data_IF_358281052042
#
_entry.id   IF_358281052042
#
_cell.length_a   1.000
_cell.length_b   1.000
_cell.length_c   1.000
_cell.angle_alpha   90.00
_cell.angle_beta   90.00
_cell.angle_gamma   90.00
#
_symmetry.space_group_name_H-M   'P 1'
#
loop_
_entity.id
_entity.type
_entity.pdbx_description
1 polymer ?
#
# COMPACT_ATOMS: atom_id res chain seq x y z
N UNK A 1 -21.87 -21.71 -7.19
CA UNK A 1 -22.47 -22.22 -5.55
C UNK A 1 -20.65 -22.55 -5.18
N UNK A 2 -19.38 -22.34 -5.66
CA UNK A 2 -18.17 -21.79 -5.15
C UNK A 2 -18.41 -20.88 -4.06
N UNK A 3 -18.86 -19.95 -4.07
CA UNK A 3 -18.70 -18.82 -3.02
C UNK A 3 -19.71 -18.86 -1.53
N UNK A 4 -20.26 -19.81 -2.21
CA UNK A 4 -21.84 -19.47 -0.86
C UNK A 4 -21.54 -20.67 0.14
N UNK A 5 -20.62 -22.23 -0.45
CA UNK A 5 -19.65 -22.99 0.13
C UNK A 5 -19.29 -22.61 0.83
N UNK A 6 -17.76 -21.50 0.54
CA UNK A 6 -17.23 -21.08 1.00
C UNK A 6 -17.48 -20.09 2.54
N UNK A 7 -18.67 -19.47 2.00
CA UNK A 7 -19.08 -18.50 3.14
C UNK A 7 -19.63 -19.15 4.02
N UNK A 8 -20.27 -20.65 3.67
CA UNK A 8 -21.20 -21.36 4.71
C UNK A 8 -19.47 -22.37 5.93
N UNK A 9 -18.46 -22.80 4.94
CA UNK A 9 -17.31 -23.04 5.75
C UNK A 9 -16.86 -22.09 6.35
N UNK A 10 -16.43 -20.90 5.83
CA UNK A 10 -16.43 -19.32 6.64
C UNK A 10 -17.03 -19.66 8.21
N UNK A 11 -18.44 -19.32 8.03
CA UNK A 11 -19.38 -19.49 9.25
C UNK A 11 -19.63 -20.23 10.31
N UNK A 12 -18.98 -21.51 9.58
CA UNK A 12 -19.27 -22.51 10.04
C UNK A 12 -17.99 -22.49 11.45
N UNK A 13 -16.79 -22.60 10.97
CA UNK A 13 -15.29 -22.38 11.42
C UNK A 13 -16.04 -21.49 12.55
N UNK A 14 -16.12 -20.24 12.26
CA UNK A 14 -15.89 -19.25 13.04
C UNK A 14 -16.85 -18.87 14.12
N UNK A 15 -18.20 -19.18 13.91
CA UNK A 15 -19.08 -19.27 14.44
C UNK A 15 -20.53 -20.00 15.19
N UNK A 16 -20.60 -21.12 14.05
CA UNK A 16 -21.97 -22.26 14.30
C UNK A 16 -21.08 -23.53 14.62
N UNK A 17 -20.28 -23.78 14.33
CA UNK A 17 -19.80 -25.05 14.81
C UNK A 17 -20.38 -26.42 14.36
N UNK A 18 -21.22 -26.58 13.94
CA UNK A 18 -21.83 -27.36 12.72
C UNK A 18 -21.52 -28.80 12.12
N UNK A 19 -21.73 -29.76 13.02
CA UNK A 19 -20.98 -31.02 12.47
C UNK A 19 -21.20 -31.20 10.79
N UNK A 20 -22.28 -31.08 10.82
CA UNK A 20 -22.95 -31.02 9.32
C UNK A 20 -22.57 -29.48 8.03
N UNK A 21 -21.99 -29.54 7.04
CA UNK A 21 -21.30 -28.43 6.22
C UNK A 21 -22.43 -28.25 5.16
N UNK A 22 -23.50 -28.97 4.91
CA UNK A 22 -25.11 -28.54 4.59
C UNK A 22 -26.12 -28.04 5.29
N UNK A 23 -25.90 -28.38 6.59
CA UNK A 23 -26.41 -27.03 7.86
C UNK A 23 -25.88 -25.85 7.43
N UNK A 24 -24.68 -25.56 7.77
CA UNK A 24 -24.19 -24.12 7.28
C UNK A 24 -24.53 -24.03 6.11
N UNK A 25 -24.88 -24.40 4.97
CA UNK A 25 -24.99 -24.03 3.90
C UNK A 25 -26.52 -23.51 3.60
N UNK A 26 -27.46 -23.85 4.38
CA UNK A 26 -28.88 -24.05 4.56
C UNK A 26 -29.03 -22.84 5.42
N UNK A 27 -28.41 -22.27 6.80
CA UNK A 27 -28.46 -21.47 7.33
C UNK A 27 -27.80 -19.86 6.47
N UNK A 28 -26.65 -20.15 5.52
CA UNK A 28 -26.04 -18.84 4.59
C UNK A 28 -27.77 -18.80 3.66
N UNK A 29 -28.75 -20.03 3.00
CA UNK A 29 -29.61 -19.53 2.17
C UNK A 29 -30.91 -18.92 2.95
N UNK A 30 -30.70 -19.27 4.02
CA UNK A 30 -32.45 -18.58 5.12
C UNK A 30 -31.63 -17.08 5.34
N UNK A 31 -30.71 -16.95 5.76
CA UNK A 31 -30.21 -15.41 5.74
C UNK A 31 -30.78 -15.00 4.27
N UNK A 32 -30.13 -15.29 3.45
CA UNK A 32 -30.26 -14.59 2.06
C UNK A 32 -31.67 -14.57 1.68
N UNK A 33 -32.70 -15.55 1.93
CA UNK A 33 -33.80 -15.49 1.23
C UNK A 33 -34.42 -14.82 2.35
N UNK A 34 -34.45 -14.51 3.63
CA UNK A 34 -35.08 -13.52 4.43
C UNK A 34 -34.67 -12.08 4.60
N UNK A 35 -33.32 -11.93 3.58
CA UNK A 35 -32.71 -10.11 3.45
C UNK A 35 -32.68 -9.77 4.42
N UNK A 36 -31.75 -10.96 5.39
CA UNK A 36 -31.18 -10.62 6.39
C UNK A 36 -28.88 -10.78 6.23
N UNK A 37 -29.05 -10.52 5.23
CA UNK A 37 -27.50 -10.80 4.92
C UNK A 37 -26.57 -9.30 4.42
N UNK A 38 -25.58 -9.60 5.39
CA UNK A 38 -24.49 -8.35 5.13
C UNK A 38 -23.32 -8.83 4.47
N UNK A 39 -22.83 -8.87 3.51
CA UNK A 39 -21.27 -9.51 2.99
C UNK A 39 -20.37 -8.32 3.13
N UNK A 40 -19.36 -8.16 3.32
CA UNK A 40 -18.29 -7.58 3.51
C UNK A 40 -16.58 -8.31 2.86
N UNK A 41 -16.40 -8.18 2.14
CA UNK A 41 -15.34 -8.59 1.33
C UNK A 41 -14.14 -7.60 1.40
N UNK A 42 -13.20 -7.97 2.01
CA UNK A 42 -12.07 -6.85 1.97
C UNK A 42 -11.19 -6.92 1.52
N UNK A 43 -10.24 -6.00 0.24
CA UNK A 43 -9.32 -6.27 -0.16
C UNK A 43 -9.39 -7.05 -1.41
N UNK A 44 -10.10 -6.85 -2.58
CA UNK A 44 -10.20 -7.66 -3.30
C UNK A 44 -8.89 -7.35 -4.63
N UNK A 45 -7.95 -6.20 -4.09
CA UNK A 45 -6.59 -5.87 -5.10
C UNK A 45 -5.41 -7.26 -4.49
N UNK A 46 -6.03 -7.65 -3.37
CA UNK A 46 -4.61 -9.04 -2.23
C UNK A 46 -4.83 -10.25 -3.54
N UNK A 47 -5.76 -10.82 -4.32
CA UNK A 47 -6.40 -11.19 -5.17
C UNK A 47 -5.16 -11.36 -6.17
N UNK A 48 -4.17 -12.58 -7.12
CA UNK A 48 -3.79 -12.47 -8.48
C UNK A 48 -5.29 -12.34 -9.42
N UNK A 49 -4.74 -11.89 -10.45
CA UNK A 49 -5.39 -11.14 -11.56
C UNK A 49 -6.54 -12.29 -11.85
N UNK A 50 -5.97 -13.35 -11.84
CA UNK A 50 -6.83 -14.55 -12.50
C UNK A 50 -7.82 -15.42 -11.46
N UNK A 51 -7.49 -15.53 -9.80
CA UNK A 51 -8.30 -15.34 -8.90
C UNK A 51 -9.23 -14.36 -8.61
N UNK A 52 -8.81 -12.88 -8.75
CA UNK A 52 -9.96 -11.54 -9.10
C UNK A 52 -10.81 -11.87 -9.87
N UNK A 53 -10.63 -12.24 -11.07
CA UNK A 53 -11.46 -12.46 -12.09
C UNK A 53 -12.86 -13.67 -11.67
N UNK A 54 -12.48 -14.52 -11.38
CA UNK A 54 -13.35 -16.07 -10.82
C UNK A 54 -13.64 -15.25 -9.54
N UNK A 55 -13.54 -14.66 -8.50
CA UNK A 55 -14.33 -14.49 -7.01
C UNK A 55 -15.35 -13.02 -7.98
N UNK A 56 -14.59 -12.08 -8.87
CA UNK A 56 -15.57 -11.23 -9.03
C UNK A 56 -16.61 -11.89 -9.96
N UNK A 57 -16.23 -12.83 -10.44
CA UNK A 57 -17.95 -13.14 -11.36
C UNK A 57 -18.94 -13.81 -10.79
N UNK A 58 -18.22 -14.77 -9.83
CA UNK A 58 -19.30 -15.26 -8.30
C UNK A 58 -19.88 -14.66 -7.80
N UNK A 59 -19.42 -13.74 -7.11
CA UNK A 59 -19.79 -12.39 -6.55
C UNK A 59 -20.64 -11.48 -7.21
N UNK A 60 -20.56 -11.55 -8.36
CA UNK A 60 -21.86 -10.89 -9.19
C UNK A 60 -23.13 -11.65 -9.30
N UNK A 61 -22.70 -13.12 -9.61
CA UNK A 61 -23.54 -14.11 -9.88
C UNK A 61 -24.71 -14.23 -8.76
N UNK A 62 -23.90 -14.10 -7.49
CA UNK A 62 -24.54 -14.00 -6.42
C UNK A 62 -25.51 -13.27 -6.05
N UNK A 63 -25.18 -12.06 -5.87
CA UNK A 63 -25.84 -10.73 -5.92
C UNK A 63 -27.18 -10.73 -7.58
N UNK A 64 -26.90 -11.16 -8.42
CA UNK A 64 -27.73 -11.09 -9.55
C UNK A 64 -28.88 -12.50 -9.38
N UNK A 65 -28.34 -13.17 -8.00
CA UNK A 65 -29.62 -14.35 -8.22
C UNK A 65 -30.63 -13.55 -7.25
N UNK A 66 -32.00 -13.90 -8.41
CA UNK A 66 -33.49 -13.47 -7.98
C UNK A 66 -33.94 -13.20 -6.95
N UNK A 67 -33.24 -14.05 -6.06
CA UNK A 67 -33.58 -13.84 -4.66
C UNK A 67 -32.65 -12.49 -3.62
N UNK A 68 -31.85 -12.54 -4.58
CA UNK A 68 -30.65 -11.32 -3.28
C UNK A 68 -31.41 -10.35 -4.33
N UNK A 69 -31.63 -9.78 -5.61
CA UNK A 69 -32.40 -8.87 -5.91
C UNK A 69 -33.51 -8.23 -5.56
N UNK A 70 -34.79 -9.27 -4.76
CA UNK A 70 -35.63 -8.91 -4.10
C UNK A 70 -35.43 -8.76 -2.32
N UNK A 71 -34.64 -8.94 -2.25
CA UNK A 71 -35.05 -9.10 -0.38
C UNK A 71 -33.84 -8.03 0.36
N UNK A 72 -33.66 -7.20 -0.30
CA UNK A 72 -32.68 -6.17 0.58
C UNK A 72 -30.89 -6.54 1.28
N UNK A 73 -30.93 -7.91 0.73
CA UNK A 73 -28.85 -8.11 1.09
C UNK A 73 -27.86 -7.36 0.66
N UNK A 74 -27.20 -6.84 1.14
CA UNK A 74 -26.05 -6.01 0.91
C UNK A 74 -24.84 -6.97 0.93
N UNK A 75 -23.69 -6.04 -0.18
CA UNK A 75 -22.70 -6.79 -0.40
C UNK A 75 -21.89 -5.35 -0.43
N UNK A 76 -21.02 -5.61 -0.02
CA UNK A 76 -19.58 -4.37 0.04
C UNK A 76 -18.02 -5.15 0.05
N UNK A 77 -17.47 -4.44 -1.38
CA UNK A 77 -16.51 -5.01 -1.64
C UNK A 77 -15.04 -3.75 -1.52
N UNK A 78 -14.19 -4.47 -0.89
CA UNK A 78 -13.33 -2.98 -0.60
C UNK A 78 -12.04 -3.07 -1.77
N UNK A 79 -11.53 -2.18 -2.31
CA UNK A 79 -10.31 -2.72 -2.68
C UNK A 79 -10.00 -1.26 -3.53
N UNK A 80 -8.47 -1.38 -3.68
CA UNK A 80 -7.08 -0.33 -3.58
C UNK A 80 -7.53 0.00 -4.98
N UNK A 81 -7.44 1.22 -5.54
CA UNK A 81 -7.46 2.24 -6.61
C UNK A 81 -6.68 1.58 -7.75
N UNK A 82 -5.43 1.16 -7.75
CA UNK A 82 -4.18 0.32 -8.58
C UNK A 82 -4.83 -0.94 -8.57
N UNK A 83 -4.61 -1.05 -10.38
CA UNK A 83 -4.97 -2.04 -10.49
C UNK A 83 -6.76 -2.80 -10.30
N UNK A 84 -7.55 -1.65 -9.71
CA UNK A 84 -8.77 -1.52 -9.99
C UNK A 84 -9.43 -1.65 -11.38
N UNK A 85 -10.15 -2.89 -11.42
CA UNK A 85 -11.04 -3.21 -12.67
C UNK A 85 -12.82 -2.34 -12.10
N UNK A 86 -13.58 -2.00 -12.58
CA UNK A 86 -15.17 -2.04 -12.28
C UNK A 86 -15.57 -3.43 -12.15
N UNK A 87 -16.32 -3.68 -11.06
CA UNK A 87 -17.05 -5.40 -10.77
C UNK A 87 -18.26 -5.26 -11.58
N UNK A 88 -18.30 -4.27 -12.32
CA UNK A 88 -20.08 -3.87 -13.18
C UNK A 88 -20.71 -4.80 -12.26
N UNK A 89 -22.53 -4.28 -13.07
CA UNK A 89 -23.33 -5.12 -12.68
C UNK A 89 -24.41 -4.40 -11.81
N UNK A 90 -24.85 -4.78 -10.84
CA UNK A 90 -25.49 -4.01 -9.62
C UNK A 90 -24.53 -3.43 -8.62
N UNK A 91 -23.82 -3.75 -8.79
CA UNK A 91 -23.11 -2.48 -7.98
C UNK A 91 -22.98 -0.97 -8.29
N UNK A 92 -22.61 -0.63 -7.33
CA UNK A 92 -22.50 1.10 -7.06
C UNK A 92 -21.14 1.50 -6.43
N UNK A 93 -20.39 2.13 -7.38
CA UNK A 93 -19.05 2.67 -7.18
C UNK A 93 -18.65 3.53 -6.54
N UNK A 94 -18.45 3.87 -5.08
CA UNK A 94 -17.68 4.59 -4.36
C UNK A 94 -16.47 4.51 -3.96
N UNK A 95 -15.70 5.57 -4.07
CA UNK A 95 -14.36 5.96 -4.18
C UNK A 95 -14.45 6.45 -2.23
N UNK A 96 -13.86 5.85 -1.16
CA UNK A 96 -13.23 6.43 0.15
C UNK A 96 -12.27 7.97 -0.37
N UNK A 97 -13.07 9.17 0.16
CA UNK A 97 -12.22 10.43 0.12
C UNK A 97 -10.99 10.77 0.82
N UNK A 98 -9.85 10.96 0.67
CA UNK A 98 -9.25 11.02 1.59
C UNK A 98 -9.42 12.30 3.08
N UNK A 99 -8.33 12.07 3.78
CA UNK A 99 -9.02 13.34 5.06
C UNK A 99 -9.28 14.46 4.56
N UNK A 100 -10.21 15.45 5.23
CA UNK A 100 -9.61 17.07 4.69
C UNK A 100 -8.50 17.38 6.03
N UNK A 101 -7.72 18.06 5.04
CA UNK A 101 -6.78 18.83 6.14
C UNK A 101 -7.67 19.71 7.00
N UNK A 102 -6.92 19.40 8.05
CA UNK A 102 -7.35 20.18 9.38
C UNK A 102 -8.47 19.58 10.18
N UNK A 103 -9.66 19.47 9.39
CA UNK A 103 -10.99 19.21 9.98
C UNK A 103 -11.28 17.88 10.79
N UNK A 104 -10.57 16.82 10.02
CA UNK A 104 -10.56 15.50 10.09
C UNK A 104 -9.12 14.85 10.81
N UNK A 105 -8.07 15.31 10.21
CA UNK A 105 -6.85 15.09 10.60
C UNK A 105 -5.99 15.24 11.80
N UNK A 106 -6.61 16.45 12.17
CA UNK A 106 -6.10 16.87 13.66
C UNK A 106 -6.87 16.51 14.80
N UNK A 107 -8.41 15.99 14.83
CA UNK A 107 -8.56 15.35 15.77
C UNK A 107 -8.19 14.04 15.69
N UNK A 108 -8.22 13.30 14.52
CA UNK A 108 -7.86 12.15 14.64
C UNK A 108 -6.26 11.96 14.95
N UNK A 109 -4.93 12.80 14.85
CA UNK A 109 -3.77 12.43 15.68
C UNK A 109 -3.98 12.85 16.80
N UNK A 110 -5.29 13.67 17.40
CA UNK A 110 -4.89 13.82 18.97
C UNK A 110 -5.06 12.87 19.61
N UNK A 111 -6.77 12.13 19.17
CA UNK A 111 -7.15 11.12 19.69
C UNK A 111 -5.79 9.87 19.47
N UNK A 112 -4.87 9.71 18.63
CA UNK A 112 -3.78 9.25 18.63
C UNK A 112 -3.03 8.97 19.71
N UNK A 113 -2.64 10.11 19.66
CA UNK A 113 -1.37 10.95 21.12
C UNK A 113 -2.39 10.41 22.32
N UNK A 114 -3.69 10.59 22.91
CA UNK A 114 -4.09 10.44 24.21
C UNK A 114 -3.94 9.37 24.10
N UNK A 115 -4.51 7.72 22.84
CA UNK A 115 -4.36 6.15 23.03
C UNK A 115 -2.84 6.21 23.66
N UNK A 116 -2.00 6.94 22.87
CA UNK A 116 -0.63 6.78 22.85
C UNK A 116 0.18 7.30 24.12
N UNK A 117 -0.23 8.07 24.82
CA UNK A 117 0.21 9.10 25.74
C UNK A 117 -0.78 9.45 26.86
N UNK A 118 -1.01 8.55 27.47
CA UNK A 118 -2.26 8.24 28.70
C UNK A 118 -2.06 9.54 29.77
N UNK A 119 -0.78 9.80 29.89
CA UNK A 119 -0.33 10.33 30.91
C UNK A 119 0.22 11.77 30.83
N UNK A 120 -0.18 12.41 29.11
CA UNK A 120 -0.95 13.78 28.70
C UNK A 120 -2.13 13.90 29.51
N UNK A 121 -1.50 15.07 30.08
CA UNK A 121 -2.99 16.03 30.30
C UNK A 121 -3.39 16.94 29.74
N UNK A 122 -4.63 17.42 30.05
CA UNK A 122 -5.53 17.96 28.67
C UNK A 122 -4.73 18.94 27.82
N UNK A 123 -4.15 20.29 28.67
CA UNK A 123 -3.41 20.99 27.91
C UNK A 123 -2.04 21.08 27.31
N UNK A 124 -1.46 19.89 27.96
CA UNK A 124 0.24 19.01 27.39
C UNK A 124 -0.22 18.02 25.95
N UNK A 125 -1.67 17.23 26.00
CA UNK A 125 -2.15 17.19 24.67
C UNK A 125 -2.47 17.85 23.37
N UNK A 126 -3.55 18.54 24.10
CA UNK A 126 -3.67 19.69 23.00
C UNK A 126 -2.32 20.65 22.52
N UNK A 127 -1.44 20.92 23.25
CA UNK A 127 0.31 21.57 23.17
C UNK A 127 0.55 20.58 22.14
N UNK A 128 0.74 19.10 22.21
CA UNK A 128 1.83 18.24 21.70
C UNK A 128 0.67 17.92 20.31
N UNK A 129 -0.54 17.53 20.65
CA UNK A 129 -1.31 18.13 19.31
C UNK A 129 -0.90 19.10 17.89
N UNK A 130 -0.90 20.75 18.51
CA UNK A 130 -0.71 21.20 17.98
C UNK A 130 0.83 21.17 16.94
N UNK A 131 1.54 20.93 17.83
CA UNK A 131 3.42 20.66 17.64
C UNK A 131 3.14 19.87 16.48
N UNK A 132 2.84 18.69 16.56
CA UNK A 132 2.90 17.54 15.65
C UNK A 132 2.31 17.81 14.15
N UNK A 133 0.80 18.52 14.48
CA UNK A 133 0.42 19.18 13.26
C UNK A 133 0.91 19.93 12.55
N UNK A 134 1.81 21.23 13.09
CA UNK A 134 2.79 22.34 12.53
C UNK A 134 3.99 21.20 11.98
N UNK A 135 4.35 20.80 12.75
CA UNK A 135 5.80 19.92 11.94
C UNK A 135 5.28 18.99 11.07
N UNK A 136 3.86 18.43 10.87
CA UNK A 136 3.26 17.72 9.33
C UNK A 136 3.15 18.52 8.46
N UNK A 137 2.87 19.64 8.81
CA UNK A 137 2.09 20.87 7.66
C UNK A 137 3.76 21.53 7.00
N UNK A 138 4.69 21.23 8.02
CA UNK A 138 6.09 22.04 7.15
C UNK A 138 6.73 21.03 6.44
N UNK A 139 6.59 19.60 6.67
CA UNK A 139 7.15 18.86 5.60
C UNK A 139 6.53 18.55 4.78
N UNK A 140 6.86 19.16 3.50
CA UNK A 140 6.41 19.42 2.13
C UNK A 140 5.69 17.87 1.61
N UNK A 141 7.13 16.76 1.57
CA UNK A 141 6.67 15.47 1.68
C UNK A 141 5.81 14.57 2.29
N UNK A 142 5.52 14.99 3.63
CA UNK A 142 4.14 14.11 4.48
C UNK A 142 3.31 15.24 4.10
N UNK A 143 3.36 16.77 3.61
CA UNK A 143 1.75 17.12 3.47
C UNK A 143 0.86 16.76 2.27
N UNK A 144 1.22 16.24 1.10
CA UNK A 144 0.17 15.54 0.52
C UNK A 144 -0.11 14.17 1.16
N UNK A 145 0.26 13.44 1.95
CA UNK A 145 -0.38 12.26 2.92
C UNK A 145 -0.64 12.01 3.74
N UNK A 146 -0.65 13.42 4.52
CA UNK A 146 -1.63 13.74 6.15
C UNK A 146 -3.12 13.68 5.74
N UNK A 147 -3.51 12.74 4.56
CA UNK A 147 -5.30 12.71 4.46
C UNK A 147 -4.54 10.84 4.46
N UNK A 148 -4.19 10.33 4.80
CA UNK A 148 -4.03 8.58 4.75
C UNK A 148 -4.73 8.18 6.19
N UNK A 149 -5.37 7.72 6.97
CA UNK A 149 -5.61 7.47 8.72
C UNK A 149 -4.49 6.88 8.64
N UNK A 150 -3.78 5.93 8.44
CA UNK A 150 -2.54 4.85 8.69
C UNK A 150 -1.31 5.99 8.91
N UNK A 151 -1.26 6.41 8.00
CA UNK A 151 0.15 7.10 7.99
C UNK A 151 -0.23 8.39 9.09
N UNK A 152 -1.61 9.03 9.49
CA UNK A 152 -1.65 9.83 10.71
C UNK A 152 -1.11 9.07 11.97
N UNK A 153 -1.85 8.07 12.20
CA UNK A 153 -1.20 7.11 13.26
C UNK A 153 -0.39 6.67 13.47
N UNK A 154 0.73 6.60 12.16
CA UNK A 154 1.88 5.88 12.65
C UNK A 154 2.38 7.58 13.03
N UNK A 155 2.54 8.36 12.42
CA UNK A 155 3.17 9.97 12.78
C UNK A 155 2.46 10.21 14.21
N UNK A 156 1.59 10.00 14.93
CA UNK A 156 1.35 10.04 16.10
C UNK A 156 1.90 9.00 16.88
N UNK A 157 2.10 7.81 16.89
CA UNK A 157 2.11 6.91 17.68
C UNK A 157 3.99 7.55 17.55
N UNK A 158 4.40 7.54 16.32
CA UNK A 158 6.53 7.74 16.54
C UNK A 158 6.41 9.39 17.27
N UNK A 159 5.88 10.51 17.16
CA UNK A 159 5.66 11.62 18.04
C UNK A 159 5.20 11.78 19.44
N UNK A 160 4.37 10.76 19.58
CA UNK A 160 4.29 10.13 21.20
C UNK A 160 5.40 9.52 21.85
N UNK A 161 6.59 9.51 21.25
CA UNK A 161 7.73 8.63 21.56
C UNK A 161 9.22 9.59 21.23
N UNK A 162 8.82 10.19 20.20
CA UNK A 162 9.86 10.71 20.20
C UNK A 162 10.19 12.28 20.05
N UNK A 163 9.01 12.92 19.99
CA UNK A 163 8.49 14.11 19.70
C UNK A 163 9.05 14.59 18.63
N UNK A 164 9.48 13.74 17.51
CA UNK A 164 10.20 14.12 16.35
C UNK A 164 9.17 13.83 14.78
N UNK A 165 8.80 14.45 14.03
CA UNK A 165 8.23 13.97 12.49
C UNK A 165 9.09 13.43 11.92
N UNK A 166 9.08 11.88 11.00
CA UNK A 166 9.58 11.85 9.49
C UNK A 166 9.18 12.96 8.71
N UNK A 167 10.57 12.44 8.10
CA UNK A 167 10.62 13.45 6.91
C UNK A 167 10.08 12.99 5.61
N UNK A 168 10.07 11.69 5.18
CA UNK A 168 9.14 11.39 4.16
C UNK A 168 8.36 9.77 4.88
N UNK A 169 8.04 9.38 3.59
CA UNK A 169 7.01 8.11 3.75
C UNK A 169 7.74 6.60 4.41
N UNK A 170 8.70 6.70 3.78
CA UNK A 170 9.42 5.57 4.08
C UNK A 170 10.07 5.23 5.54
N UNK A 171 10.76 6.30 6.14
CA UNK A 171 11.03 7.14 7.28
C UNK A 171 10.01 6.91 8.13
N UNK A 172 9.10 7.01 8.08
CA UNK A 172 7.66 6.55 9.14
C UNK A 172 7.32 5.16 8.74
N UNK A 173 7.39 4.10 7.87
CA UNK A 173 7.45 2.85 8.28
C UNK A 173 8.55 2.19 8.88
N UNK A 174 9.81 2.36 9.04
CA UNK A 174 10.92 2.53 9.62
C UNK A 174 10.80 2.42 10.87
N UNK A 175 10.31 3.79 11.41
CA UNK A 175 9.71 4.37 12.39
C UNK A 175 9.00 3.25 13.44
N UNK A 176 7.95 2.93 12.63
CA UNK A 176 6.74 2.10 12.79
C UNK A 176 7.52 0.84 13.02
N UNK A 177 8.23 -0.04 12.21
CA UNK A 177 9.17 -1.13 12.16
C UNK A 177 9.73 -1.14 13.54
N UNK A 178 10.70 -0.05 13.74
CA UNK A 178 11.18 0.28 15.23
C UNK A 178 10.20 0.60 16.93
N UNK A 179 9.44 1.21 16.60
CA UNK A 179 8.09 0.87 17.49
C UNK A 179 7.25 -0.38 17.75
N UNK A 180 7.44 -1.38 16.65
CA UNK A 180 6.74 -2.79 17.40
C UNK A 180 7.94 -3.60 17.72
N UNK A 181 9.18 -3.43 17.43
CA UNK A 181 10.41 -3.80 17.74
C UNK A 181 10.40 -3.64 19.07
N UNK A 182 10.43 -2.16 19.87
CA UNK A 182 10.57 -2.24 20.95
C UNK A 182 9.73 -2.77 21.76
N UNK A 183 8.23 -2.96 21.22
CA UNK A 183 7.28 -3.38 22.25
C UNK A 183 7.85 -4.67 22.26
N UNK A 184 8.44 -5.67 20.88
CA UNK A 184 8.81 -7.10 20.62
C UNK A 184 10.08 -7.41 22.02
N UNK A 185 10.81 -6.30 22.59
CA UNK A 185 11.50 -6.20 23.74
C UNK A 185 10.95 -6.51 24.44
N UNK A 186 10.06 -5.44 25.10
CA UNK A 186 9.16 -5.57 26.30
C UNK A 186 8.44 -6.90 26.70
N UNK A 187 7.99 -8.00 25.59
CA UNK A 187 7.91 -9.09 25.30
C UNK A 187 8.63 -10.87 24.90
N UNK A 188 10.29 -9.83 25.62
CA UNK A 188 11.92 -10.78 25.66
C UNK A 188 12.24 -11.10 24.60
N UNK A 189 11.67 -10.11 23.42
CA UNK A 189 12.82 -10.17 22.12
C UNK A 189 14.39 -9.87 22.15
N UNK A 190 15.36 -10.79 22.22
CA UNK A 190 16.84 -10.35 22.47
C UNK A 190 17.15 -9.32 21.49
N UNK A 191 17.43 -8.42 22.09
CA UNK A 191 17.90 -6.74 21.31
C UNK A 191 18.95 -6.92 20.35
N UNK A 192 19.51 -8.28 20.69
CA UNK A 192 20.98 -8.51 19.11
C UNK A 192 20.26 -8.59 17.62
N UNK A 193 19.23 -9.25 17.97
CA UNK A 193 18.44 -10.12 17.29
C UNK A 193 18.09 -8.82 16.26
N UNK A 194 17.81 -7.63 16.53
CA UNK A 194 16.92 -6.29 15.89
C UNK A 194 17.11 -6.35 14.36
N UNK A 195 18.46 -6.08 14.11
CA UNK A 195 18.77 -6.18 12.81
C UNK A 195 18.56 -7.16 11.39
N UNK A 196 18.84 -8.41 12.33
CA UNK A 196 18.77 -9.41 12.01
C UNK A 196 16.86 -9.69 11.62
N UNK A 197 15.90 -9.61 12.18
CA UNK A 197 14.46 -9.60 12.25
C UNK A 197 14.08 -8.75 10.73
N UNK A 198 14.65 -7.38 11.23
CA UNK A 198 14.21 -6.14 9.60
C UNK A 198 15.07 -7.08 8.43
N UNK A 199 16.11 -7.52 8.52
CA UNK A 199 16.60 -8.04 6.86
C UNK A 199 15.39 -9.76 6.91
N UNK A 200 15.37 -9.95 8.00
CA UNK A 200 14.52 -11.56 7.57
C UNK A 200 13.19 -10.63 7.03
N UNK A 201 12.39 -9.43 7.61
CA UNK A 201 11.05 -9.16 7.06
C UNK A 201 10.94 -8.97 6.16
N UNK A 202 12.88 -8.08 5.33
CA UNK A 202 12.64 -7.38 3.91
C UNK A 202 13.01 -8.87 2.96
N UNK A 203 13.79 -9.59 2.84
CA UNK A 203 13.64 -10.77 2.59
C UNK A 203 12.36 -11.48 2.62
N UNK A 204 11.62 -11.63 3.43
CA UNK A 204 10.11 -12.32 3.80
C UNK A 204 8.88 -11.60 3.05
N UNK A 205 9.32 -9.94 2.91
CA UNK A 205 8.32 -9.08 1.99
C UNK A 205 8.66 -9.25 0.98
N UNK A 206 9.61 -9.43 0.37
CA UNK A 206 10.16 -9.58 -1.22
C UNK A 206 10.01 -10.61 -1.83
N UNK A 207 9.76 -12.10 -1.17
CA UNK A 207 9.84 -13.35 -1.12
C UNK A 207 8.10 -13.13 -1.77
N UNK A 208 7.09 -12.99 -0.79
CA UNK A 208 5.61 -13.24 -0.55
C UNK A 208 5.33 -12.04 -1.62
N UNK A 209 5.84 -10.78 -2.14
CA UNK A 209 5.18 -10.44 -2.98
C UNK A 209 5.60 -10.56 -3.92
N UNK A 210 6.09 -11.42 -4.31
CA UNK A 210 7.01 -12.31 -5.69
C UNK A 210 5.87 -13.42 -5.66
N UNK A 211 5.12 -13.48 -4.76
CA UNK A 211 4.39 -14.82 -5.12
C UNK A 211 4.87 -16.33 -4.27
N UNK A 212 5.61 -16.35 -3.70
CA UNK A 212 6.08 -17.00 -2.70
C UNK A 212 4.85 -17.74 -1.83
N UNK A 213 5.35 -18.99 -1.51
CA UNK A 213 4.36 -19.89 -0.64
C UNK A 213 4.64 -19.29 0.77
N UNK A 214 3.62 -19.47 1.71
CA UNK A 214 3.36 -18.30 2.91
C UNK A 214 2.58 -19.59 3.93
N UNK A 215 2.82 -20.92 4.07
CA UNK A 215 3.60 -22.09 4.75
C UNK A 215 4.15 -21.30 6.26
N UNK A 216 4.26 -22.17 7.27
CA UNK A 216 4.99 -22.02 8.30
C UNK A 216 6.15 -22.35 7.94
N UNK A 217 6.19 -23.27 7.53
CA UNK A 217 8.24 -23.98 7.19
C UNK A 217 8.78 -23.27 5.87
N UNK A 218 8.28 -22.83 5.35
CA UNK A 218 8.54 -21.78 4.15
C UNK A 218 8.79 -20.41 4.50
N UNK A 219 8.12 -19.78 5.48
CA UNK A 219 7.90 -18.18 5.51
C UNK A 219 9.13 -18.43 6.87
N UNK A 220 9.77 -19.74 7.61
CA UNK A 220 10.63 -19.82 8.53
C UNK A 220 11.85 -20.05 8.29
N UNK A 221 12.08 -20.20 6.92
CA UNK A 221 13.33 -20.88 5.83
C UNK A 221 13.57 -19.29 5.24
N UNK A 222 12.37 -18.75 4.83
CA UNK A 222 13.02 -17.46 4.05
C UNK A 222 13.07 -16.70 4.86
N UNK A 223 12.52 -16.44 5.95
CA UNK A 223 13.15 -15.29 7.09
C UNK A 223 14.58 -15.49 7.54
N UNK A 224 15.08 -16.69 7.82
CA UNK A 224 16.60 -17.07 8.22
C UNK A 224 17.72 -17.23 7.37
N UNK A 225 17.39 -17.21 6.15
CA UNK A 225 18.10 -17.50 4.64
C UNK A 225 18.26 -16.08 4.42
N UNK A 226 16.75 -15.30 4.11
CA UNK A 226 16.89 -13.95 3.90
C UNK A 226 17.73 -13.12 5.01
N UNK A 227 18.01 -13.04 5.78
CA UNK A 227 18.27 -12.36 7.09
C UNK A 227 19.96 -12.56 6.84
N UNK A 228 20.34 -14.02 6.75
CA UNK A 228 22.04 -14.39 6.68
C UNK A 228 22.55 -13.81 5.43
N UNK A 229 21.48 -13.61 3.98
CA UNK A 229 22.06 -13.41 2.88
C UNK A 229 21.97 -11.44 2.71
N UNK A 230 21.41 -10.90 3.22
CA UNK A 230 21.75 -9.15 3.52
C UNK A 230 22.24 -8.71 4.73
N UNK A 231 22.54 -9.66 5.62
CA UNK A 231 23.60 -9.13 6.65
C UNK A 231 25.13 -9.86 6.12
N UNK A 232 25.06 -10.89 5.58
CA UNK A 232 26.23 -11.57 5.81
C UNK A 232 27.58 -10.44 5.01
N UNK A 233 27.38 -9.51 4.35
CA UNK A 233 27.87 -8.16 3.52
C UNK A 233 28.46 -7.26 4.88
N UNK A 234 27.74 -7.63 5.61
CA UNK A 234 28.28 -6.49 7.39
C UNK A 234 28.86 -7.49 8.45
N UNK A 235 28.57 -8.91 8.69
CA UNK A 235 29.18 -9.62 9.32
C UNK A 235 28.48 -11.25 9.27
N UNK A 236 29.82 -12.04 8.77
CA UNK A 236 29.71 -13.57 8.47
C UNK A 236 28.71 -14.16 9.52
N UNK A 237 27.67 -14.85 9.42
CA UNK A 237 26.62 -15.19 10.14
C UNK A 237 26.73 -16.73 10.16
N UNK A 238 27.39 -17.71 11.04
CA UNK A 238 27.10 -19.20 10.71
C UNK A 238 26.10 -19.83 10.49
N UNK A 239 25.99 -20.73 9.64
CA UNK A 239 24.40 -21.45 9.58
C UNK A 239 23.74 -21.64 10.81
N UNK A 240 24.57 -22.39 11.34
CA UNK A 240 23.31 -23.06 13.16
C UNK A 240 23.13 -21.43 13.83
N UNK A 241 23.62 -20.57 13.55
CA UNK A 241 23.73 -19.38 14.95
C UNK A 241 22.17 -18.52 14.88
N UNK A 242 21.19 -18.63 13.93
CA UNK A 242 19.87 -18.04 14.05
C UNK A 242 18.98 -18.78 14.44
N UNK A 243 18.46 -18.37 15.82
CA UNK A 243 17.02 -18.60 16.31
C UNK A 243 16.17 -18.53 15.44
N UNK A 244 14.59 -19.30 15.37
CA UNK A 244 13.42 -19.23 15.25
C UNK A 244 13.05 -17.80 15.01
N UNK A 245 12.57 -17.62 13.87
CA UNK A 245 12.45 -15.63 13.62
C UNK A 245 10.80 -15.87 13.61
N UNK A 246 10.17 -16.58 12.89
CA UNK A 246 8.62 -16.75 13.03
C UNK A 246 7.93 -16.09 14.66
N UNK A 247 8.46 -16.72 15.34
CA UNK A 247 8.07 -16.51 16.56
C UNK A 247 7.90 -15.00 16.82
N UNK A 248 9.14 -14.81 17.12
CA UNK A 248 9.97 -13.49 16.90
C UNK A 248 8.78 -12.04 16.00
N UNK A 249 8.27 -12.47 14.66
CA UNK A 249 8.44 -11.16 13.70
C UNK A 249 6.58 -11.76 13.92
N UNK A 250 6.17 -12.68 14.52
CA UNK A 250 4.44 -12.92 14.76
C UNK A 250 3.95 -12.21 15.99
N UNK A 251 4.50 -13.23 17.06
CA UNK A 251 4.25 -13.24 18.49
C UNK A 251 4.75 -11.78 19.46
N UNK A 252 5.96 -11.91 19.15
CA UNK A 252 6.61 -10.17 19.79
C UNK A 252 6.25 -9.21 18.90
N UNK A 253 6.44 -9.07 17.80
CA UNK A 253 6.20 -7.55 16.71
C UNK A 253 5.12 -7.39 16.38
N UNK A 254 4.22 -8.39 16.24
CA UNK A 254 2.53 -8.32 15.64
C UNK A 254 3.05 -7.97 13.79
N UNK A 255 4.06 -8.09 13.11
CA UNK A 255 4.17 -7.80 11.70
C UNK A 255 3.46 -9.04 11.23
N UNK A 256 3.68 -10.18 11.51
CA UNK A 256 3.09 -11.06 10.74
C UNK A 256 1.84 -11.77 11.74
N UNK A 257 1.06 -12.27 10.73
CA UNK A 257 -0.43 -12.91 10.89
C UNK A 257 -0.28 -14.21 10.20
N UNK A 258 -1.63 -14.95 11.29
CA UNK A 258 -1.48 -16.46 10.97
C UNK A 258 -2.78 -15.65 10.36
N UNK A 259 -2.89 -16.69 9.06
CA UNK A 259 -4.87 -16.56 8.74
C UNK A 259 -4.67 -18.06 7.21
N UNK A 260 -5.56 -19.45 7.87
CA UNK A 260 -5.39 -20.40 8.17
C UNK A 260 -4.40 -21.26 7.82
N UNK A 261 -3.58 -21.83 6.69
CA UNK A 261 -2.29 -22.42 7.38
C UNK A 261 -1.14 -21.95 7.18
N UNK A 262 -1.59 -20.60 6.30
CA UNK A 262 -0.12 -19.67 5.93
C UNK A 262 -0.13 -18.28 7.12
N UNK A 263 0.78 -17.59 6.66
CA UNK A 263 1.50 -16.37 7.50
C UNK A 263 1.38 -15.04 6.36
N UNK A 264 1.13 -14.28 6.83
CA UNK A 264 0.97 -12.87 6.20
C UNK A 264 1.77 -11.59 6.99
N UNK A 265 1.67 -10.38 6.05
CA UNK A 265 1.88 -9.35 6.58
C UNK A 265 0.45 -8.90 7.45
N UNK A 266 0.39 -8.03 8.67
CA UNK A 266 -0.68 -7.84 9.52
C UNK A 266 -1.18 -6.37 8.66
N UNK A 267 -0.38 -5.89 7.71
CA UNK A 267 -1.24 -4.86 6.51
C UNK A 267 -0.11 -5.24 5.20
N UNK A 268 -0.99 -4.99 4.14
CA UNK A 268 0.06 -5.05 2.79
C UNK A 268 1.04 -4.27 2.72
N UNK A 269 0.30 -2.81 3.42
CA UNK A 269 1.83 -2.24 3.62
C UNK A 269 2.99 -2.22 3.73
N UNK A 270 3.16 -3.18 4.72
CA UNK A 270 4.76 -3.46 5.70
C UNK A 270 4.96 -4.21 4.71
N UNK A 271 4.59 -5.16 4.03
CA UNK A 271 5.18 -5.87 2.94
C UNK A 271 5.86 -5.01 1.76
N UNK A 272 5.10 -4.12 1.09
CA UNK A 272 5.57 -3.12 0.72
C UNK A 272 7.31 -2.54 0.60
N UNK A 273 6.70 -2.57 2.05
CA UNK A 273 7.84 -1.08 2.39
C UNK A 273 9.00 -2.37 2.52
N UNK A 274 8.84 -3.52 3.58
CA UNK A 274 9.94 -4.37 3.56
C UNK A 274 9.97 -5.08 1.83
N UNK A 275 9.81 -4.87 0.65
CA UNK A 275 9.95 -5.24 -0.83
C UNK A 275 10.53 -4.08 -1.32
N UNK A 276 10.01 -3.05 -0.65
CA UNK A 276 11.04 -1.81 -1.03
C UNK A 276 12.97 -1.99 -0.86
N UNK A 277 12.37 -2.67 0.74
CA UNK A 277 13.84 -2.55 1.75
C UNK A 277 14.89 -3.50 0.97
N UNK A 278 14.41 -4.48 0.58
CA UNK A 278 15.07 -5.44 -0.15
C UNK A 278 15.36 -4.72 -1.61
N UNK A 279 14.66 -4.12 -2.37
CA UNK A 279 15.08 -3.81 -3.72
C UNK A 279 15.99 -2.68 -3.15
N UNK A 280 16.15 -1.83 -2.23
CA UNK A 280 16.98 -0.72 -1.99
C UNK A 280 18.79 -1.96 -1.80
N UNK A 281 18.76 -2.74 -1.19
CA UNK A 281 19.48 -3.43 -0.68
C UNK A 281 20.17 -3.73 -1.88
N UNK A 282 19.41 -4.83 -3.01
CA UNK A 282 19.91 -5.21 -4.36
C UNK A 282 19.98 -4.05 -5.09
N UNK A 283 19.55 -2.97 -5.20
CA UNK A 283 19.74 -2.44 -6.07
C UNK A 283 21.75 -1.13 -5.63
N UNK A 284 22.11 -1.40 -4.26
CA UNK A 284 23.35 -0.75 -3.78
C UNK A 284 24.14 -2.14 -3.80
N UNK A 285 23.72 -3.88 -4.14
CA UNK A 285 24.58 -4.83 -4.37
C UNK A 285 24.71 -4.75 -6.25
N UNK A 286 23.91 -4.94 -6.77
CA UNK A 286 23.85 -4.71 -8.15
C UNK A 286 23.18 -4.20 -8.85
N UNK A 287 23.25 -2.91 -9.09
CA UNK A 287 22.35 -1.85 -9.39
C UNK A 287 22.06 -2.01 -11.03
N UNK A 288 22.48 -3.11 -12.06
CA UNK A 288 22.40 -3.15 -13.29
C UNK A 288 21.31 -4.60 -13.15
N UNK A 289 21.19 -5.30 -12.46
CA UNK A 289 20.69 -6.58 -11.84
C UNK A 289 19.04 -6.24 -11.70
N UNK A 290 19.15 -5.65 -10.21
CA UNK A 290 17.67 -4.47 -9.44
C UNK A 290 17.27 -4.06 -10.97
N UNK A 291 17.56 -3.09 -11.62
CA UNK A 291 16.54 -2.57 -12.25
C UNK A 291 16.48 -3.58 -13.60
N UNK A 292 16.97 -4.23 -14.36
CA UNK A 292 16.93 -5.37 -15.20
C UNK A 292 15.57 -6.12 -14.31
N UNK A 293 15.28 -6.27 -12.91
CA UNK A 293 14.66 -6.89 -12.34
C UNK A 293 13.08 -5.53 -12.48
N UNK A 294 13.21 -4.24 -11.79
CA UNK A 294 12.31 -3.58 -11.60
C UNK A 294 12.02 -3.01 -13.15
N UNK A 295 12.58 -2.66 -14.26
CA UNK A 295 12.26 -2.38 -15.80
C UNK A 295 10.77 -3.33 -16.32
N UNK A 296 10.76 -4.72 -16.65
CA UNK A 296 9.15 -5.21 -16.89
C UNK A 296 8.09 -4.60 -15.70
N UNK A 297 8.39 -4.32 -14.59
CA UNK A 297 7.53 -3.90 -13.52
C UNK A 297 6.88 -2.77 -13.30
N UNK A 298 7.16 -1.81 -13.89
CA UNK A 298 7.15 -0.34 -13.34
C UNK A 298 5.71 -0.47 -13.60
N UNK A 299 5.18 -0.62 -13.97
CA UNK A 299 3.76 -0.44 -14.60
C UNK A 299 2.52 -1.82 -14.50
N UNK A 300 3.42 -2.61 -13.58
CA UNK A 300 2.50 -3.12 -12.87
C UNK A 300 1.97 -2.51 -11.32
N UNK A 301 0.69 -2.86 -11.35
CA UNK A 301 -0.15 -2.68 -10.20
C UNK A 301 0.21 -2.81 -8.60
N UNK A 302 0.66 -4.05 -8.69
CA UNK A 302 1.75 -4.50 -7.26
C UNK A 302 2.52 -3.89 -6.88
N UNK A 303 3.58 -3.26 -7.88
CA UNK A 303 4.96 -2.94 -8.19
C UNK A 303 4.47 -1.38 -7.50
N UNK A 304 3.64 -0.79 -7.49
CA UNK A 304 3.64 0.65 -7.77
C UNK A 304 4.02 0.97 -6.62
N UNK A 305 3.50 0.83 -5.14
CA UNK A 305 4.04 1.00 -3.76
C UNK A 305 5.24 0.24 -3.86
N UNK A 306 5.62 -0.65 -4.07
CA UNK A 306 7.48 -0.90 -3.37
C UNK A 306 8.12 0.18 -4.52
N UNK A 307 8.18 0.32 -5.62
CA UNK A 307 8.49 1.60 -6.26
C UNK A 307 8.57 2.79 -5.71
N UNK A 308 7.70 3.28 -5.24
CA UNK A 308 7.00 4.17 -4.55
C UNK A 308 7.97 4.64 -3.42
N UNK A 309 8.13 3.49 -2.25
CA UNK A 309 9.02 3.26 -1.09
C UNK A 309 10.43 3.15 -1.59
N UNK A 310 10.59 2.14 -2.33
CA UNK A 310 12.33 2.17 -3.09
C UNK A 310 12.77 3.36 -3.13
N UNK A 311 12.12 4.73 -3.73
CA UNK A 311 12.68 5.71 -3.65
C UNK A 311 12.92 6.82 -2.57
N UNK A 312 12.36 6.49 -1.84
CA UNK A 312 12.27 7.00 -0.03
C UNK A 312 13.18 6.09 0.70
N UNK A 313 14.13 5.11 0.17
CA UNK A 313 14.58 4.09 1.03
C UNK A 313 16.35 4.27 0.31
N UNK A 314 16.39 4.77 -1.00
CA UNK A 314 17.22 5.18 -1.55
C UNK A 314 17.87 6.37 -1.05
N UNK A 315 19.24 6.46 -0.92
CA UNK A 315 20.01 7.71 -0.85
C UNK A 315 19.69 8.96 -2.00
N UNK A 316 20.09 9.99 -1.90
CA UNK A 316 19.36 11.13 -2.87
C UNK A 316 20.45 11.10 -4.28
N UNK A 317 21.29 10.55 -4.43
CA UNK A 317 21.87 10.33 -5.53
C UNK A 317 21.52 9.02 -6.69
N UNK A 318 20.96 7.90 -5.79
CA UNK A 318 20.59 6.56 -6.14
C UNK A 318 19.45 6.51 -6.59
N UNK A 319 18.47 7.59 -5.57
CA UNK A 319 17.01 8.23 -6.07
C UNK A 319 17.23 9.09 -7.33
N UNK A 320 17.99 10.03 -7.48
CA UNK A 320 17.97 10.75 -8.65
C UNK A 320 18.54 9.80 -10.44
N UNK A 321 19.17 8.40 -9.92
CA UNK A 321 19.35 7.71 -10.46
C UNK A 321 18.01 6.83 -11.31
N UNK A 322 17.33 6.01 -9.95
CA UNK A 322 16.53 6.25 -10.29
C UNK A 322 15.18 6.68 -11.22
N UNK A 323 14.88 7.94 -10.77
CA UNK A 323 14.47 8.52 -11.14
C UNK A 323 14.50 9.05 -12.62
N UNK A 324 15.95 9.22 -13.00
CA UNK A 324 16.58 8.78 -14.24
C UNK A 324 16.34 7.96 -15.52
N UNK A 325 16.38 7.09 -14.91
CA UNK A 325 16.16 5.29 -15.64
C UNK A 325 14.85 5.11 -15.65
N UNK A 326 13.93 5.16 -14.96
CA UNK A 326 12.40 5.58 -14.91
C UNK A 326 11.89 6.46 -15.90
N UNK A 327 12.76 7.89 -16.19
CA UNK A 327 12.16 8.56 -16.84
C UNK A 327 12.47 7.97 -18.90
N UNK A 328 13.97 7.42 -18.75
CA UNK A 328 14.23 6.53 -19.89
C UNK A 328 13.89 5.02 -20.23
N UNK A 329 12.70 4.39 -19.35
CA UNK A 329 12.64 3.50 -19.81
C UNK A 329 12.08 2.72 -20.79
N UNK A 330 11.27 3.89 -21.79
CA UNK A 330 10.92 3.60 -22.88
C UNK A 330 9.55 2.32 -23.06
N UNK A 331 8.55 2.43 -21.95
CA UNK A 331 7.76 1.46 -21.51
C UNK A 331 6.53 1.83 -22.36
N UNK A 332 6.13 0.02 -23.00
CA UNK A 332 4.95 0.50 -23.69
C UNK A 332 3.64 1.14 -23.37
N UNK A 333 3.51 2.53 -24.26
CA UNK A 333 2.62 3.05 -23.85
C UNK A 333 3.11 4.76 -23.68
N UNK A 334 4.63 4.77 -23.44
CA UNK A 334 4.96 5.75 -22.79
C UNK A 334 4.50 7.00 -23.83
N UNK A 335 4.66 6.68 -25.21
CA UNK A 335 4.27 8.22 -26.35
C UNK A 335 3.16 8.52 -26.16
N UNK A 336 1.98 7.75 -25.68
CA UNK A 336 0.52 8.42 -25.88
C UNK A 336 -0.29 8.38 -24.10
N UNK A 337 0.45 7.52 -23.09
CA UNK A 337 -0.04 7.65 -21.96
C UNK A 337 0.98 8.40 -20.79
N UNK A 338 2.29 8.63 -20.96
CA UNK A 338 3.08 9.07 -20.63
C UNK A 338 3.53 8.67 -18.78
N UNK A 339 3.40 7.00 -18.93
CA UNK A 339 3.41 6.13 -17.64
C UNK A 339 4.67 6.54 -17.26
N UNK A 340 5.48 6.51 -18.32
CA UNK A 340 7.12 6.69 -17.30
C UNK A 340 7.13 8.04 -16.51
N UNK A 341 6.94 8.93 -17.35
CA UNK A 341 7.03 10.43 -16.88
C UNK A 341 5.74 10.67 -15.70
N UNK A 342 4.31 9.97 -15.42
CA UNK A 342 3.79 9.87 -14.65
C UNK A 342 4.17 8.98 -13.42
N UNK A 343 5.25 8.01 -13.31
CA UNK A 343 5.43 7.19 -12.73
C UNK A 343 6.95 8.19 -11.89
N UNK A 344 7.51 8.62 -12.63
CA UNK A 344 8.78 9.85 -12.33
C UNK A 344 8.29 11.01 -11.34
N UNK A 345 6.58 11.65 -11.96
CA UNK A 345 6.15 12.74 -11.37
C UNK A 345 5.58 12.37 -10.02
N UNK A 346 4.85 10.71 -9.76
CA UNK A 346 4.76 10.20 -8.64
C UNK A 346 5.64 9.93 -8.01
N UNK A 347 6.95 10.03 -8.17
CA UNK A 347 7.64 9.43 -7.16
C UNK A 347 8.39 10.52 -6.74
N UNK A 348 8.52 11.94 -7.23
CA UNK A 348 9.09 13.03 -6.29
C UNK A 348 7.47 13.81 -5.78
N UNK A 349 6.46 13.41 -6.49
CA UNK A 349 4.82 13.57 -5.66
C UNK A 349 4.92 13.21 -4.72
N UNK A 350 5.59 11.97 -4.10
CA UNK A 350 5.51 11.38 -2.53
C UNK A 350 6.84 11.71 -1.98
N UNK A 351 7.42 13.14 -1.96
CA UNK A 351 8.03 13.45 -1.22
C UNK A 351 9.66 13.09 -0.90
N UNK A 352 9.67 12.17 -1.74
CA UNK A 352 10.96 11.98 -1.83
C UNK A 352 12.18 12.76 -2.02
N UNK A 353 13.19 12.80 -1.87
CA UNK A 353 14.30 13.84 -1.59
C UNK A 353 15.24 13.55 -2.98
N UNK A 354 14.88 14.72 -4.23
CA UNK A 354 15.06 14.44 -5.19
C UNK A 354 16.29 15.82 -5.87
N UNK A 355 17.06 15.66 -6.60
CA UNK A 355 18.06 17.06 -6.87
C UNK A 355 16.84 18.05 -7.72
N UNK A 356 17.20 19.37 -7.49
CA UNK A 356 16.44 20.17 -8.32
C UNK A 356 16.46 20.24 -9.85
N UNK A 357 18.05 19.57 -10.46
CA UNK A 357 18.06 18.84 -11.43
C UNK A 357 16.77 17.87 -11.91
N UNK A 358 16.63 16.78 -11.60
CA UNK A 358 15.55 15.43 -11.82
C UNK A 358 14.26 16.35 -11.81
N UNK A 359 13.89 17.03 -10.78
CA UNK A 359 13.01 17.70 -10.02
C UNK A 359 12.75 18.64 -11.74
N UNK A 360 13.40 19.56 -12.07
CA UNK A 360 12.93 20.65 -13.02
C UNK A 360 13.11 19.50 -14.49
N UNK A 361 14.03 17.90 -14.67
CA UNK A 361 14.04 17.49 -16.01
C UNK A 361 12.08 16.95 -16.06
N UNK A 362 12.09 16.45 -15.07
CA UNK A 362 10.42 16.00 -15.02
C UNK A 362 9.51 16.97 -15.39
N UNK A 363 9.19 17.97 -14.19
CA UNK A 363 8.26 19.13 -14.67
C UNK A 363 8.58 19.90 -16.16
N UNK A 364 9.99 19.83 -16.73
CA UNK A 364 9.77 20.87 -18.42
C UNK A 364 9.42 19.23 -19.35
N UNK A 365 9.43 18.16 -19.02
CA UNK A 365 9.12 17.14 -19.96
C UNK A 365 7.78 17.22 -19.96
N UNK A 366 7.10 17.60 -18.43
CA UNK A 366 5.53 17.31 -18.08
C UNK A 366 5.00 19.04 -19.04
N UNK A 367 5.76 19.78 -18.26
CA UNK A 367 5.12 20.90 -19.60
C UNK A 367 5.40 21.28 -20.74
N UNK A 368 5.75 20.21 -21.53
CA UNK A 368 5.89 20.03 -23.18
C UNK A 368 4.75 19.54 -23.36
N UNK A 369 4.48 18.12 -22.73
CA UNK A 369 3.27 17.74 -23.08
C UNK A 369 2.00 18.65 -22.56
N UNK A 370 1.86 18.71 -21.40
CA UNK A 370 0.24 19.65 -20.94
C UNK A 370 0.51 21.01 -22.22
N UNK A 371 1.50 21.49 -22.54
CA UNK A 371 1.72 22.63 -22.93
C UNK A 371 2.54 23.20 -24.41
N UNK A 372 1.82 22.31 -25.33
CA UNK A 372 3.54 21.85 -26.55
C UNK A 372 3.78 23.22 -26.76
N UNK A 373 4.92 23.49 -27.12
CA UNK A 373 5.32 24.49 -28.07
C UNK A 373 4.88 24.92 -29.40
N UNK A 374 3.98 25.79 -28.96
CA UNK A 374 3.25 26.58 -30.43
C UNK A 374 1.89 26.99 -30.26
N UNK A 375 1.29 26.56 -28.52
CA UNK A 375 -0.24 26.43 -28.61
C UNK A 375 0.18 27.83 -28.01
N UNK A 376 1.22 28.87 -28.14
CA UNK A 376 0.88 30.08 -27.66
C UNK A 376 0.22 31.07 -28.90
N UNK A 377 -0.28 30.65 -30.16
CA UNK A 377 -1.21 31.15 -30.85
C UNK A 377 -2.73 31.03 -30.03
N UNK A 378 -2.92 30.34 -29.63
CA UNK A 378 -4.32 29.77 -29.24
C UNK A 378 -4.74 30.80 -27.70
N UNK A 379 -3.52 31.33 -27.01
CA UNK A 379 -3.92 32.44 -26.02
C UNK A 379 -4.93 33.46 -25.86
N UNK A 380 -5.62 33.47 -27.36
CA UNK A 380 -6.36 34.40 -27.53
C UNK A 380 -7.78 34.07 -27.09
N UNK A 381 -7.90 32.69 -26.59
CA UNK A 381 -8.90 31.89 -25.62
C UNK A 381 -8.50 31.50 -24.49
N UNK A 382 -8.73 32.63 -23.61
CA UNK A 382 -8.14 32.70 -21.58
C UNK A 382 -9.48 31.45 -21.54
N UNK A 383 -9.10 30.41 -20.38
CA UNK A 383 -9.72 30.05 -18.87
C UNK A 383 -8.94 29.64 -18.28
N UNK A 384 -8.89 30.90 -17.32
CA UNK A 384 -8.36 30.84 -16.16
C UNK A 384 -8.48 29.65 -14.94
N UNK A 385 -7.47 29.16 -14.26
CA UNK A 385 -7.75 27.91 -13.40
C UNK A 385 -8.57 28.46 -12.33
N UNK A 386 -9.74 27.67 -11.89
CA UNK A 386 -9.94 27.55 -10.67
C UNK A 386 -11.12 26.27 -11.39
N UNK A 387 -10.84 25.21 -10.24
CA UNK A 387 -11.96 23.77 -10.38
C UNK A 387 -11.28 23.14 -11.16
N UNK A 388 -10.68 22.51 -10.97
CA UNK A 388 -10.29 21.11 -11.72
C UNK A 388 -11.37 19.69 -10.89
N UNK A 389 -12.27 19.69 -11.53
CA UNK A 389 -13.18 18.10 -11.27
C UNK A 389 -12.88 17.60 -12.79
N UNK A 390 -12.18 16.44 -12.67
CA UNK A 390 -12.48 15.71 -13.92
C UNK A 390 -13.52 15.10 -14.24
N UNK A 391 -14.50 15.80 -15.17
CA UNK A 391 -16.14 15.21 -15.66
C UNK A 391 -15.50 13.76 -16.40
N UNK A 392 -16.01 12.73 -17.28
CA UNK A 392 -16.07 12.14 -17.85
C UNK A 392 -16.25 12.68 -19.49
N UNK A 393 -16.80 13.61 -19.56
CA UNK A 393 -17.48 14.37 -21.06
C UNK A 393 -15.56 14.76 -21.70
N UNK A 394 -14.44 14.94 -20.89
CA UNK A 394 -13.44 15.29 -21.26
C UNK A 394 -12.85 13.89 -22.05
N UNK A 395 -13.35 12.74 -21.97
CA UNK A 395 -12.46 11.75 -23.00
C UNK A 395 -13.02 11.67 -24.20
N UNK A 396 -14.57 11.81 -24.09
CA UNK A 396 -15.34 11.81 -25.39
C UNK A 396 -14.33 12.94 -26.31
N UNK A 397 -14.12 14.35 -26.09
CA UNK A 397 -13.62 15.32 -26.74
C UNK A 397 -12.10 14.89 -27.08
N UNK A 398 -11.27 14.40 -26.26
CA UNK A 398 -10.33 13.63 -26.49
C UNK A 398 -10.09 12.59 -28.02
N UNK A 399 -10.88 11.92 -27.54
CA UNK A 399 -11.16 10.60 -29.05
C UNK A 399 -11.45 11.54 -30.24
N UNK A 400 -12.28 12.65 -30.17
CA UNK A 400 -12.74 13.29 -31.66
C UNK A 400 -11.70 14.19 -32.20
N UNK A 401 -10.94 14.75 -31.15
CA UNK A 401 -9.88 15.30 -32.15
C UNK A 401 -8.53 14.79 -32.24
N UNK A 402 -8.28 13.29 -31.60
CA UNK A 402 -7.94 12.66 -32.29
C UNK A 402 -7.95 12.13 -33.53
N UNK A 403 -9.07 11.45 -34.03
CA UNK A 403 -9.59 11.45 -35.54
C UNK A 403 -9.49 12.77 -36.02
N UNK A 404 -9.64 13.83 -35.98
CA UNK A 404 -9.67 14.77 -36.92
C UNK A 404 -8.16 15.38 -37.10
N UNK A 405 -7.18 14.41 -37.02
CA UNK A 405 -5.58 14.93 -36.76
C UNK A 405 -4.71 13.75 -37.89
N UNK A 406 -5.99 12.85 -38.21
CA UNK A 406 -5.18 12.00 -39.37
C UNK A 406 -5.50 10.53 -39.02
#
# INVERSE_FOLDING_TARGET
PQLERALAWILNDRDLRLADEEEAVQCLFAWRDTGRLLLLLDGLDELSPEERASVTDQVRNFVNHDRNRKLNNRVVLTSRLTGYSPVGGPFQEYTLKPFQKGEESRPFLRNWLHISRPDWNEPTLEQKTDDLWQQLQQQEALRRILTTPLILRMAAENYARTQTVARHRSELYRQYWETLWERAEERDAPPELKETCFAALEALAFHLHTGGKNDAQTVETVLREGAKKLLSDRQPVSENDLPPLLPIVNRQMGLLVRVGEGYRFSHQTFQEYGAAGYLAQAWRKNRVGCWRFLQPRLHLPEWREPILLLGGSLAPEETDELVRRVLQAGSPGEAVLLRDLRLAAALIGKGIPVSEEIRNAVLQRARFYLFPPGIHRLRKFSLFPARWQITVELQVRAVEVLRSLG
#
